data_IF_893743844031
#
_entry.id   IF_893743844031
#
_cell.length_a   1.000
_cell.length_b   1.000
_cell.length_c   1.000
_cell.angle_alpha   90.00
_cell.angle_beta   90.00
_cell.angle_gamma   90.00
#
_symmetry.space_group_name_H-M   'P 1'
#
loop_
_entity.id
_entity.type
_entity.pdbx_description
1 polymer ?
#
# COMPACT_ATOMS: atom_id res chain seq x y z
N UNK A 1 -9.06 -14.30 -6.30
CA UNK A 1 -7.86 -14.76 -7.47
C UNK A 1 -7.15 -16.04 -7.03
N UNK A 2 -7.00 -17.11 -7.50
CA UNK A 2 -6.32 -18.49 -7.75
C UNK A 2 -5.03 -17.79 -7.19
N UNK A 3 -4.81 -18.33 -6.19
CA UNK A 3 -3.18 -17.89 -5.06
C UNK A 3 -2.02 -18.50 -6.18
N UNK A 4 -0.94 -17.61 -6.92
CA UNK A 4 -0.08 -18.32 -8.05
C UNK A 4 0.70 -20.02 -7.14
N UNK A 5 1.09 -20.63 -7.99
CA UNK A 5 1.22 -21.58 -7.74
C UNK A 5 2.47 -21.85 -7.17
N UNK A 6 3.34 -20.66 -7.30
CA UNK A 6 5.04 -19.86 -6.92
C UNK A 6 4.34 -20.38 -5.46
N UNK A 7 3.46 -19.26 -5.18
CA UNK A 7 3.51 -19.09 -3.54
C UNK A 7 3.09 -20.27 -2.65
N UNK A 8 2.40 -21.10 -3.62
CA UNK A 8 2.22 -22.26 -2.41
C UNK A 8 3.47 -23.58 -2.54
N UNK A 9 4.43 -23.21 -3.24
CA UNK A 9 5.54 -24.42 -3.49
C UNK A 9 6.58 -23.49 -2.93
N UNK A 10 7.25 -22.32 -3.25
CA UNK A 10 8.22 -21.68 -2.71
C UNK A 10 8.22 -20.23 -1.89
N UNK A 11 7.03 -20.31 -1.38
CA UNK A 11 6.68 -18.80 -0.79
C UNK A 11 7.28 -17.28 -1.09
N UNK A 12 7.51 -17.73 -2.87
CA UNK A 12 8.13 -16.12 -3.08
C UNK A 12 6.40 -15.08 -3.20
N UNK A 13 7.40 -14.47 -2.64
CA UNK A 13 5.85 -13.38 -1.85
C UNK A 13 5.47 -13.28 -0.87
N UNK A 14 5.56 -14.34 0.04
CA UNK A 14 4.74 -13.98 1.42
C UNK A 14 5.92 -13.27 1.85
N UNK A 15 5.25 -12.45 3.23
CA UNK A 15 5.53 -11.63 4.09
C UNK A 15 6.56 -12.25 4.89
N UNK A 16 7.77 -12.00 5.80
CA UNK A 16 8.51 -12.31 6.68
C UNK A 16 7.86 -12.32 7.53
N UNK A 17 8.56 -13.54 8.35
CA UNK A 17 7.33 -14.13 9.47
C UNK A 17 7.31 -13.26 10.72
N UNK A 18 8.28 -12.19 10.72
CA UNK A 18 8.74 -11.32 12.24
C UNK A 18 7.54 -10.03 11.57
N UNK A 19 7.28 -9.63 10.69
CA UNK A 19 6.36 -8.54 10.51
C UNK A 19 5.51 -9.26 10.33
N UNK A 20 4.82 -10.52 9.89
CA UNK A 20 3.83 -11.23 9.77
C UNK A 20 3.18 -11.66 11.21
N UNK A 21 4.07 -11.90 12.38
CA UNK A 21 4.01 -11.76 13.77
C UNK A 21 3.69 -10.60 14.16
N UNK A 22 4.34 -9.62 13.75
CA UNK A 22 4.03 -7.80 14.54
C UNK A 22 2.31 -7.67 13.94
N UNK A 23 2.11 -7.83 12.77
CA UNK A 23 0.80 -7.08 12.30
C UNK A 23 -0.22 -8.30 12.86
N UNK A 24 0.00 -9.09 13.22
CA UNK A 24 -1.10 -10.10 14.27
C UNK A 24 -1.22 -9.60 15.18
N UNK A 25 0.02 -9.19 16.19
CA UNK A 25 0.03 -8.81 17.42
C UNK A 25 -1.07 -7.43 17.38
N UNK A 26 -0.77 -6.56 16.28
CA UNK A 26 -1.57 -5.26 16.54
C UNK A 26 -3.01 -5.69 16.23
N UNK A 27 -3.42 -6.64 15.54
CA UNK A 27 -5.06 -6.85 15.66
C UNK A 27 -5.18 -6.22 14.07
N UNK A 28 -5.43 -7.71 13.01
CA UNK A 28 -5.48 -7.22 12.17
C UNK A 28 -6.94 -6.77 11.61
N UNK A 29 -7.42 -5.88 11.22
CA UNK A 29 -8.54 -5.28 10.43
C UNK A 29 -8.92 -5.76 8.87
N UNK A 30 -7.61 -5.43 8.25
CA UNK A 30 -7.69 -6.02 6.69
C UNK A 30 -6.02 -6.72 6.23
N UNK A 31 -5.94 -7.82 5.50
CA UNK A 31 -4.67 -8.10 5.30
C UNK A 31 -5.12 -8.73 3.51
N UNK A 32 -4.69 -8.74 2.70
CA UNK A 32 -4.13 -9.81 1.56
C UNK A 32 -2.75 -9.20 0.81
N UNK A 33 -2.12 -10.31 0.97
CA UNK A 33 -1.05 -11.08 0.49
C UNK A 33 -0.63 -11.51 -1.04
N UNK A 34 0.55 -11.62 -2.01
CA UNK A 34 1.05 -11.95 -2.93
C UNK A 34 0.03 -11.47 -3.85
N UNK A 35 -0.07 -9.83 -3.95
CA UNK A 35 -0.74 -9.14 -4.41
C UNK A 35 -0.28 -8.91 -5.59
N UNK A 36 -1.04 -8.05 -7.02
CA UNK A 36 0.20 -8.08 -7.96
C UNK A 36 -0.15 -6.62 -7.66
N UNK A 37 0.74 -6.08 -7.84
CA UNK A 37 0.20 -4.25 -8.13
C UNK A 37 1.58 -3.38 -8.64
N UNK A 38 1.77 -2.44 -8.88
CA UNK A 38 2.11 -1.03 -9.76
C UNK A 38 2.71 0.12 -8.99
N UNK A 39 3.81 0.46 -8.99
CA UNK A 39 3.88 1.97 -8.77
C UNK A 39 4.49 2.74 -9.62
N UNK A 40 3.25 3.63 -9.50
CA UNK A 40 3.98 4.56 -10.67
C UNK A 40 4.33 6.03 -10.02
N UNK A 41 5.36 6.48 -11.26
CA UNK A 41 6.07 7.87 -10.54
C UNK A 41 5.35 8.96 -11.37
N UNK A 42 4.94 10.20 -11.01
CA UNK A 42 4.39 11.55 -11.95
C UNK A 42 5.41 11.89 -10.96
N UNK A 43 5.71 13.54 -12.44
CA UNK A 43 7.01 14.34 -12.18
C UNK A 43 7.97 14.14 -10.34
N UNK A 44 8.05 13.07 -10.47
CA UNK A 44 9.13 12.54 -9.48
C UNK A 44 10.54 13.08 -9.58
N UNK A 45 10.66 13.95 -8.38
CA UNK A 45 12.48 14.31 -8.41
C UNK A 45 12.62 13.50 -6.69
N UNK A 46 14.27 13.65 -6.48
CA UNK A 46 14.57 13.05 -5.73
C UNK A 46 16.03 13.39 -5.88
N UNK A 47 17.43 13.65 -4.51
CA UNK A 47 18.45 14.14 -5.10
C UNK A 47 19.35 12.79 -6.16
N UNK A 48 20.01 13.10 -7.00
CA UNK A 48 20.49 12.15 -8.02
C UNK A 48 19.23 11.84 -8.98
N UNK A 49 18.12 11.57 -8.97
CA UNK A 49 16.78 11.00 -9.65
C UNK A 49 15.99 11.75 -9.94
N UNK A 50 15.36 12.02 -10.99
CA UNK A 50 14.53 12.47 -12.02
C UNK A 50 13.66 11.57 -12.68
N UNK A 51 12.30 11.35 -12.73
CA UNK A 51 11.10 10.98 -13.77
C UNK A 51 10.02 11.56 -13.93
N UNK A 52 9.77 11.90 -15.38
CA UNK A 52 8.35 12.77 -15.21
C UNK A 52 7.01 11.35 -15.36
N UNK A 53 7.80 10.21 -15.81
CA UNK A 53 6.63 9.36 -15.40
C UNK A 53 7.66 7.56 -15.24
N UNK A 54 7.24 7.26 -14.76
CA UNK A 54 7.71 5.43 -14.62
C UNK A 54 6.58 4.44 -13.85
N UNK A 55 6.82 3.83 -14.24
CA UNK A 55 5.66 2.66 -14.09
C UNK A 55 6.84 1.28 -13.57
N UNK A 56 6.66 0.66 -12.58
CA UNK A 56 7.22 -0.64 -11.98
C UNK A 56 6.54 -1.51 -11.36
N UNK A 57 6.44 -2.84 -11.91
CA UNK A 57 5.65 -3.83 -11.54
C UNK A 57 6.14 -4.55 -9.94
N UNK A 58 4.72 -4.88 -9.30
CA UNK A 58 5.71 -5.52 -8.17
C UNK A 58 4.51 -6.99 -7.62
N UNK A 59 5.52 -7.28 -6.58
CA UNK A 59 4.44 -8.87 -5.49
C UNK A 59 4.23 -7.74 -4.29
N UNK A 60 3.21 -7.61 -3.83
CA UNK A 60 3.28 -6.39 -2.84
C UNK A 60 2.16 -7.19 -1.60
N UNK A 61 2.12 -7.08 -0.77
CA UNK A 61 1.34 -7.14 0.53
C UNK A 61 0.38 -5.77 1.13
N UNK A 62 -1.08 -5.98 1.17
CA UNK A 62 -1.86 -4.68 2.04
C UNK A 62 -2.13 -5.23 3.35
N UNK A 63 -2.21 -4.49 4.25
CA UNK A 63 -2.49 -4.59 5.94
C UNK A 63 -3.02 -3.24 6.45
N UNK A 64 -4.19 -3.50 6.75
CA UNK A 64 -4.73 -2.78 8.06
C UNK A 64 -4.81 -3.22 9.13
N UNK A 65 -3.88 -2.69 10.34
CA UNK A 65 -3.97 -3.23 11.69
C UNK A 65 -4.85 -2.12 12.11
N UNK A 66 -5.04 -2.49 13.44
CA UNK A 66 -5.64 -1.21 14.75
C UNK A 66 -4.85 -0.44 14.55
N UNK A 67 -3.52 -0.41 14.30
CA UNK A 67 -2.53 0.74 15.01
C UNK A 67 -1.61 1.56 13.11
N UNK A 68 -1.80 0.50 12.21
CA UNK A 68 -1.32 0.89 11.44
C UNK A 68 -1.75 0.68 9.88
N UNK A 69 -1.51 1.61 9.11
CA UNK A 69 -1.61 1.40 7.23
C UNK A 69 -0.34 0.62 7.02
N UNK A 70 0.05 -0.65 6.25
CA UNK A 70 1.33 -0.81 5.76
C UNK A 70 1.03 -1.83 5.20
N UNK A 71 1.88 -1.48 3.84
CA UNK A 71 1.73 -2.47 2.73
C UNK A 71 3.38 -2.27 2.31
N UNK A 72 3.87 -3.57 1.70
CA UNK A 72 5.01 -4.28 1.16
C UNK A 72 4.94 -4.06 -0.12
N UNK A 73 6.11 -4.20 -0.66
CA UNK A 73 6.62 -4.29 -2.54
C UNK A 73 7.81 -5.24 -2.28
N UNK A 74 7.95 -6.61 -2.89
CA UNK A 74 8.78 -6.89 -2.62
C UNK A 74 9.20 -7.71 -1.28
N UNK A 75 8.55 -7.75 -0.37
CA UNK A 75 8.75 -7.67 0.77
C UNK A 75 9.48 -6.71 1.66
N UNK A 76 9.76 -5.46 1.12
CA UNK A 76 10.18 -4.39 1.51
C UNK A 76 8.99 -3.15 1.84
N UNK A 77 9.23 -2.82 3.03
CA UNK A 77 8.58 -1.73 3.47
C UNK A 77 8.13 -0.45 2.45
N UNK A 78 7.04 -0.41 1.83
CA UNK A 78 6.77 0.54 0.79
C UNK A 78 5.86 1.85 1.74
N UNK A 79 4.97 1.40 2.57
CA UNK A 79 3.68 2.49 3.22
C UNK A 79 3.63 1.76 4.78
N UNK A 80 4.37 2.70 5.56
CA UNK A 80 4.47 2.27 6.96
C UNK A 80 3.73 3.15 7.76
N UNK A 81 2.69 3.57 8.24
CA UNK A 81 1.86 4.99 8.76
C UNK A 81 1.29 4.72 9.45
N UNK A 82 1.96 4.80 10.87
CA UNK A 82 0.39 4.57 12.01
C UNK A 82 -0.57 5.57 12.04
N UNK A 83 -2.10 4.97 12.28
CA UNK A 83 -3.47 5.70 12.07
C UNK A 83 -3.35 6.78 13.15
N UNK A 84 -2.07 7.12 14.31
CA UNK A 84 -2.44 7.83 14.67
C UNK A 84 -1.70 9.17 14.48
N UNK A 85 -0.49 9.01 13.26
CA UNK A 85 0.29 10.45 12.80
C UNK A 85 -0.86 10.35 11.82
N UNK A 86 -0.92 12.15 11.72
CA UNK A 86 -1.65 12.97 10.91
C UNK A 86 -1.20 12.68 9.19
N UNK A 87 -0.44 12.20 8.88
CA UNK A 87 -0.01 12.16 7.37
C UNK A 87 -0.68 10.77 6.96
N UNK A 88 -1.55 10.05 7.65
CA UNK A 88 -2.29 9.16 7.27
C UNK A 88 -3.83 9.56 6.30
N UNK A 89 -3.94 11.14 6.53
CA UNK A 89 -5.38 11.70 6.69
C UNK A 89 -4.28 12.67 4.92
N UNK A 90 -3.32 12.85 4.64
CA UNK A 90 -2.82 13.11 3.27
C UNK A 90 -2.61 11.99 2.54
N UNK A 91 -2.98 10.82 2.82
CA UNK A 91 -3.02 9.78 1.71
C UNK A 91 -4.35 10.13 1.12
N UNK A 92 -4.56 9.79 -0.68
CA UNK A 92 -5.40 9.70 -1.37
C UNK A 92 -5.44 8.05 -1.01
N UNK A 93 -6.57 7.55 -0.58
CA UNK A 93 -7.15 6.03 -0.87
C UNK A 93 -8.33 5.67 -1.72
N UNK A 94 -8.32 5.02 -2.31
CA UNK A 94 -9.28 4.81 -2.76
C UNK A 94 -9.44 3.48 -4.03
N UNK A 95 -10.70 3.30 -4.53
CA UNK A 95 -10.86 2.18 -5.07
C UNK A 95 -11.06 2.39 -6.74
N UNK A 96 -9.99 2.13 -7.38
CA UNK A 96 -10.30 2.79 -8.78
C UNK A 96 -11.03 1.93 -9.82
N UNK A 97 -11.66 0.22 -9.20
CA UNK A 97 -12.51 -0.48 -9.71
C UNK A 97 -12.76 -1.17 -8.57
N UNK A 98 -13.25 -2.63 -8.98
CA UNK A 98 -13.69 -3.66 -8.10
C UNK A 98 -12.49 -4.47 -7.38
N UNK A 99 -11.64 -3.89 -8.40
CA UNK A 99 -10.28 -4.81 -8.16
C UNK A 99 -8.56 -4.37 -7.53
N UNK A 100 -8.94 -2.96 -7.73
CA UNK A 100 -7.77 -2.12 -7.50
C UNK A 100 -7.78 -1.19 -6.55
N UNK A 101 -7.18 -1.36 -5.39
CA UNK A 101 -6.87 -0.01 -4.41
C UNK A 101 -5.49 0.68 -4.96
N UNK A 102 -5.73 1.65 -4.66
CA UNK A 102 -4.77 3.22 -4.82
C UNK A 102 -4.32 3.63 -3.26
N UNK A 103 -3.40 3.88 -3.35
CA UNK A 103 -2.80 4.34 -1.97
C UNK A 103 -1.77 5.85 -2.84
N UNK A 104 -1.97 6.66 -2.81
CA UNK A 104 -1.43 7.90 -3.96
C UNK A 104 -1.02 8.95 -2.90
N UNK A 105 0.30 9.44 -3.20
CA UNK A 105 0.75 10.57 -1.47
C UNK A 105 1.67 11.56 -2.56
N UNK A 106 1.79 13.00 -2.28
CA UNK A 106 3.30 13.35 -2.69
C UNK A 106 4.40 13.04 -2.14
N UNK A 107 5.44 13.16 -2.51
CA UNK A 107 6.88 12.03 -2.19
C UNK A 107 7.50 13.00 -1.21
N UNK A 108 7.41 14.34 -1.08
CA UNK A 108 7.39 15.18 0.06
C UNK A 108 7.09 14.85 1.10
N UNK A 109 6.07 14.36 1.22
CA UNK A 109 5.57 13.88 3.00
C UNK A 109 5.95 13.09 3.49
N UNK A 110 7.02 12.08 3.09
CA UNK A 110 7.67 11.43 4.11
C UNK A 110 9.42 11.84 3.46
N UNK A 111 9.73 12.31 2.92
CA UNK A 111 11.14 12.84 2.53
C UNK A 111 10.86 14.53 1.78
N UNK A 112 11.59 15.05 2.88
CA UNK A 112 11.72 16.41 2.65
C UNK A 112 12.38 17.30 0.82
N UNK A 113 13.01 16.49 0.68
CA UNK A 113 13.82 16.69 -0.10
C UNK A 113 13.78 16.04 -1.53
N UNK A 114 12.47 15.18 -1.56
CA UNK A 114 11.56 14.51 -2.54
C UNK A 114 10.37 15.48 -3.30
N UNK A 115 9.74 14.73 -4.43
CA UNK A 115 9.02 16.32 -4.55
C UNK A 115 8.33 14.85 -5.89
N UNK A 116 6.49 15.31 -6.05
CA UNK A 116 5.98 14.73 -7.22
C UNK A 116 5.12 13.52 -6.88
N UNK A 117 4.04 12.95 -7.62
CA UNK A 117 3.29 12.06 -6.45
C UNK A 117 3.64 10.53 -6.80
N UNK A 118 3.45 9.88 -5.60
CA UNK A 118 3.48 8.11 -5.98
C UNK A 118 2.51 7.51 -5.74
N UNK A 119 2.07 6.63 -6.94
CA UNK A 119 0.92 5.80 -6.55
C UNK A 119 0.82 4.54 -6.48
N UNK A 120 0.41 4.24 -5.49
CA UNK A 120 0.64 2.61 -5.08
C UNK A 120 -0.41 1.41 -6.28
N UNK A 121 -1.03 1.03 -6.44
CA UNK A 121 -1.93 0.59 -7.08
C UNK A 121 -1.79 -1.03 -6.35
N UNK A 122 -2.83 -1.76 -6.12
CA UNK A 122 -2.81 -3.28 -5.16
C UNK A 122 -4.25 -4.07 -5.86
N UNK A 123 -3.83 -4.65 -6.69
CA UNK A 123 -5.06 -5.71 -7.37
C UNK A 123 -5.14 -6.63 -6.44
N UNK A 124 -6.65 -6.75 -5.91
CA UNK A 124 -7.63 -7.24 -4.73
C UNK A 124 -8.72 -7.43 -5.12
N UNK A 125 -9.46 -8.43 -5.42
CA UNK A 125 -10.74 -8.60 -5.21
C UNK A 125 -11.82 -7.97 -4.21
N UNK A 126 -10.82 -8.00 -2.98
CA UNK A 126 -11.51 -6.93 -1.93
C UNK A 126 -10.76 -5.10 -1.81
N UNK A 127 -10.94 -4.54 -3.16
CA UNK A 127 -10.04 -3.28 -3.29
C UNK A 127 -11.41 -2.38 -2.41
N UNK A 128 -12.64 -2.32 -2.46
CA UNK A 128 -13.74 -1.51 -1.73
C UNK A 128 -13.68 -1.74 -0.50
N UNK A 129 -13.88 -3.21 0.15
CA UNK A 129 -13.42 -3.47 1.47
C UNK A 129 -12.29 -2.65 2.12
N UNK A 130 -11.38 -3.04 1.59
CA UNK A 130 -10.40 -2.13 2.08
C UNK A 130 -10.37 -0.62 2.13
N UNK A 131 -11.12 -0.02 1.07
CA UNK A 131 -11.03 1.21 1.28
C UNK A 131 -12.43 1.61 1.98
N UNK A 132 -13.52 0.92 2.63
CA UNK A 132 -14.30 1.37 3.61
C UNK A 132 -13.22 1.35 4.96
N UNK A 133 -13.37 0.17 5.19
CA UNK A 133 -12.40 -0.44 6.03
C UNK A 133 -11.35 1.42 6.95
N UNK A 134 -10.74 1.41 5.43
CA UNK A 134 -9.56 2.60 6.45
C UNK A 134 -10.15 3.53 5.96
N UNK A 135 -11.33 3.86 5.82
CA UNK A 135 -11.74 5.16 5.53
C UNK A 135 -12.59 5.67 6.91
N UNK A 136 -13.37 4.16 7.36
CA UNK A 136 -13.64 4.31 8.96
C UNK A 136 -12.91 3.89 9.88
N UNK A 137 -11.35 3.85 9.70
CA UNK A 137 -10.58 4.08 11.51
C UNK A 137 -10.24 5.18 11.24
N UNK A 138 -10.12 6.09 9.82
CA UNK A 138 -9.30 7.05 9.30
C UNK A 138 -10.29 8.75 9.66
N UNK A 139 -11.41 8.45 9.70
CA UNK A 139 -12.52 9.16 9.68
C UNK A 139 -13.04 9.90 8.45
N UNK A 140 -11.96 8.93 6.73
CA UNK A 140 -11.79 10.49 5.66
C UNK A 140 -13.11 9.73 4.81
N UNK A 141 -13.88 10.69 4.64
CA UNK A 141 -15.42 10.64 4.31
C UNK A 141 -14.96 9.90 2.59
N UNK A 142 -16.14 8.90 2.34
CA UNK A 142 -15.96 8.60 0.82
C UNK A 142 -16.46 9.78 0.00
N UNK A 143 -15.73 10.61 -1.12
CA UNK A 143 -15.96 11.53 -2.09
C UNK A 143 -16.04 10.43 -3.08
N UNK A 144 -17.46 10.47 -3.27
CA UNK A 144 -18.60 9.83 -4.24
C UNK A 144 -18.10 10.53 -5.94
#
# INVERSE_FOLDING_TARGET
>A
MKKPLLYRLFGIGKMPDREAATLRAEGVIFFDEALKGSLTYHDFRAPGRYSNWRRVWFTGTLALTKTRLAAFQNSRPAIDVPLADARIRELKISAEDETTALVAFDAGLFHADWSGTLEYRFRTERAREFVELINAVTGQSLET
#
